data_IF_114839017139
#
_entry.id   IF_114839017139
#
_cell.length_a   1.000
_cell.length_b   1.000
_cell.length_c   1.000
_cell.angle_alpha   90.00
_cell.angle_beta   90.00
_cell.angle_gamma   90.00
#
_symmetry.space_group_name_H-M   'P 1'
#
loop_
_entity.id
_entity.type
_entity.pdbx_description
1 polymer ?
#
# COMPACT_ATOMS: atom_id res chain seq x y z
N UNK A 1 11.69 4.64 -34.99
CA UNK A 1 11.41 2.97 -33.99
C UNK A 1 13.32 2.60 -34.03
N UNK A 2 14.02 3.12 -32.54
CA UNK A 2 15.48 1.74 -32.66
C UNK A 2 14.94 1.30 -31.52
N UNK A 3 15.87 -0.18 -31.55
CA UNK A 3 15.56 -1.39 -30.59
C UNK A 3 16.05 -0.76 -29.58
N UNK A 4 16.87 0.70 -28.96
CA UNK A 4 17.79 0.56 -27.91
C UNK A 4 16.52 1.55 -27.13
N UNK A 5 15.38 2.33 -28.22
CA UNK A 5 14.36 2.79 -27.55
C UNK A 5 13.26 2.21 -26.75
N UNK A 6 13.13 1.19 -27.71
CA UNK A 6 12.02 0.00 -27.14
C UNK A 6 12.07 -0.61 -26.46
N UNK A 7 13.32 -1.07 -25.83
CA UNK A 7 13.94 -1.37 -24.66
C UNK A 7 13.89 -0.65 -23.47
N UNK A 8 14.91 0.56 -23.36
CA UNK A 8 14.67 1.29 -22.69
C UNK A 8 13.12 1.74 -22.07
N UNK A 9 12.30 2.20 -23.15
CA UNK A 9 10.52 2.08 -22.72
C UNK A 9 10.48 1.15 -21.55
N UNK A 10 10.32 0.14 -22.17
CA UNK A 10 10.52 -1.13 -21.63
C UNK A 10 10.39 -1.33 -20.21
N UNK A 11 11.73 -0.94 -20.01
CA UNK A 11 12.62 -1.17 -18.66
C UNK A 11 11.99 -0.43 -17.72
N UNK A 12 11.74 0.98 -18.27
CA UNK A 12 10.97 2.19 -17.35
C UNK A 12 9.64 1.86 -17.00
N UNK A 13 8.96 0.83 -18.01
CA UNK A 13 7.95 0.75 -17.47
C UNK A 13 7.66 -0.28 -16.47
N UNK A 14 8.63 -1.68 -16.68
CA UNK A 14 8.91 -2.24 -15.51
C UNK A 14 9.07 -1.77 -14.17
N UNK A 15 10.17 -1.02 -14.51
CA UNK A 15 10.51 -0.60 -12.95
C UNK A 15 9.16 0.34 -12.52
N UNK A 16 8.78 1.03 -13.17
CA UNK A 16 7.74 1.93 -12.34
C UNK A 16 6.29 1.03 -12.12
N UNK A 17 5.90 0.03 -12.19
CA UNK A 17 5.29 -1.33 -12.38
C UNK A 17 5.95 -1.95 -11.08
N UNK A 18 7.18 -2.24 -10.93
CA UNK A 18 7.56 -2.86 -9.54
C UNK A 18 7.65 -2.01 -8.15
N UNK A 19 8.01 -0.32 -8.63
CA UNK A 19 7.69 0.76 -7.36
C UNK A 19 6.21 0.53 -7.01
N UNK A 20 5.67 0.57 -7.68
CA UNK A 20 4.18 1.14 -7.34
C UNK A 20 4.02 -0.51 -6.83
N UNK A 21 4.36 -1.35 -6.84
CA UNK A 21 3.93 -2.40 -6.07
C UNK A 21 4.52 -2.43 -4.60
N UNK A 22 5.81 -2.06 -4.90
CA UNK A 22 6.75 -1.87 -3.48
C UNK A 22 6.38 -1.01 -2.35
N UNK A 23 6.18 0.32 -3.12
CA UNK A 23 5.73 1.24 -2.03
C UNK A 23 4.02 1.23 -1.92
N UNK A 24 3.82 1.61 -1.03
CA UNK A 24 2.44 1.50 -0.03
C UNK A 24 1.99 3.08 -0.63
N UNK A 25 0.81 2.91 -1.86
CA UNK A 25 0.48 4.22 -2.44
C UNK A 25 -0.13 5.08 -0.73
N UNK A 26 -0.43 4.88 0.03
CA UNK A 26 -1.24 5.29 1.18
C UNK A 26 0.39 5.92 2.19
N UNK A 27 0.24 7.65 2.11
CA UNK A 27 0.81 7.48 3.34
C UNK A 27 0.17 6.96 4.63
N UNK A 28 0.57 6.75 5.81
CA UNK A 28 -0.81 6.35 7.09
C UNK A 28 -1.68 7.65 7.25
N UNK A 29 -2.94 7.20 7.13
CA UNK A 29 -4.04 7.94 7.45
C UNK A 29 -3.87 9.02 8.03
N UNK A 30 -3.72 10.32 7.91
CA UNK A 30 -3.30 11.45 9.38
C UNK A 30 -4.74 11.28 9.87
N UNK A 31 -4.77 10.32 11.12
CA UNK A 31 -6.06 9.96 11.97
C UNK A 31 -5.90 11.33 13.07
N UNK A 32 -6.99 12.15 12.97
CA UNK A 32 -6.94 12.93 14.25
C UNK A 32 -7.31 12.79 15.20
N UNK A 33 -6.82 13.05 16.92
CA UNK A 33 -7.18 12.80 18.08
C UNK A 33 -8.16 11.73 18.46
N UNK A 34 -9.70 12.38 18.14
CA UNK A 34 -10.66 12.03 18.31
C UNK A 34 -10.91 10.74 16.82
N UNK A 35 -11.00 10.82 16.08
CA UNK A 35 -10.93 9.69 15.43
C UNK A 35 -9.39 8.31 15.65
N UNK A 36 -8.47 8.78 16.51
CA UNK A 36 -7.95 7.79 17.14
C UNK A 36 -8.76 6.71 18.44
N UNK A 37 -9.14 7.24 19.32
CA UNK A 37 -9.85 7.20 20.12
C UNK A 37 -11.21 6.07 19.81
N UNK A 38 -11.59 6.80 18.87
CA UNK A 38 -12.54 5.61 18.61
C UNK A 38 -12.54 4.42 17.79
N UNK A 39 -11.09 3.99 16.85
CA UNK A 39 -10.51 3.36 15.90
C UNK A 39 -9.66 2.67 17.23
N UNK A 40 -9.34 2.82 18.25
CA UNK A 40 -8.76 2.00 19.79
C UNK A 40 -10.11 1.18 20.28
N UNK A 41 -11.43 2.42 20.60
CA UNK A 41 -12.64 1.56 20.52
C UNK A 41 -13.47 0.69 20.25
N UNK A 42 -13.41 0.75 18.48
CA UNK A 42 -13.78 -0.35 17.64
C UNK A 42 -12.76 -1.72 17.67
N UNK A 43 -11.59 -1.64 17.65
CA UNK A 43 -10.25 -2.37 17.73
C UNK A 43 -10.47 -3.14 19.04
N UNK A 44 -10.62 -2.81 19.89
CA UNK A 44 -11.27 -3.09 21.38
C UNK A 44 -12.58 -4.00 21.22
N UNK A 45 -13.65 -3.92 20.55
CA UNK A 45 -15.21 -4.14 20.10
C UNK A 45 -15.45 -5.51 19.33
N UNK A 46 -14.20 -5.38 18.29
CA UNK A 46 -14.01 -6.64 17.35
C UNK A 46 -12.95 -8.16 17.76
N UNK A 47 -13.88 -8.95 18.33
CA UNK A 47 -12.88 -10.43 19.00
C UNK A 47 -11.92 -11.08 18.10
N UNK A 48 -10.54 -10.73 18.72
CA UNK A 48 -9.36 -11.54 17.43
C UNK A 48 -10.37 -12.35 17.28
N UNK A 49 -10.59 -13.20 16.43
CA UNK A 49 -11.23 -14.75 15.78
C UNK A 49 -9.76 -14.88 15.12
N UNK A 50 -8.84 -15.78 15.95
CA UNK A 50 -7.58 -16.30 15.58
C UNK A 50 -8.18 -17.34 14.44
N UNK A 51 -6.92 -17.30 13.10
CA UNK A 51 -6.99 -18.20 11.86
C UNK A 51 -6.44 -19.45 12.93
N UNK A 52 -7.40 -20.82 13.36
CA UNK A 52 -6.84 -21.96 13.44
C UNK A 52 -7.02 -22.68 11.78
N UNK A 53 -5.67 -23.40 11.88
CA UNK A 53 -5.66 -24.68 10.76
C UNK A 53 -4.76 -23.91 9.78
#
# INVERSE_FOLDING_TARGET
>A
MNRRKKIIQLLKAHAKKANAKLAPQKKDKYISKADRLKLVEAAALEPVTPPES
#
